data_IF_231415981616
#
_entry.id   IF_231415981616
#
_cell.length_a   1.000
_cell.length_b   1.000
_cell.length_c   1.000
_cell.angle_alpha   90.00
_cell.angle_beta   90.00
_cell.angle_gamma   90.00
#
_symmetry.space_group_name_H-M   'P 1'
#
loop_
_entity.id
_entity.type
_entity.pdbx_description
1 polymer ?
#
# COMPACT_ATOMS: atom_id res chain seq x y z
N UNK A 1 -23.40 14.18 -16.01
CA UNK A 1 -23.86 13.35 -15.27
C UNK A 1 -23.93 12.16 -15.63
N UNK A 2 -23.62 11.45 -14.03
CA UNK A 2 -23.58 9.52 -14.82
C UNK A 2 -24.85 9.05 -13.85
N UNK A 3 -25.21 8.38 -14.46
CA UNK A 3 -26.78 7.69 -14.16
C UNK A 3 -25.77 6.27 -13.42
N UNK A 4 -26.56 5.98 -12.39
CA UNK A 4 -26.18 4.63 -11.76
C UNK A 4 -27.84 3.49 -11.47
N UNK A 5 -27.33 2.51 -12.31
CA UNK A 5 -28.68 1.74 -11.96
C UNK A 5 -28.14 0.93 -11.21
N UNK A 6 -29.02 0.62 -9.68
CA UNK A 6 -28.48 -0.06 -8.60
C UNK A 6 -29.41 -1.08 -8.54
N UNK A 7 -29.37 -2.37 -8.64
CA UNK A 7 -30.22 -3.68 -8.41
C UNK A 7 -30.48 -4.28 -6.99
N UNK A 8 -31.34 -4.16 -6.67
CA UNK A 8 -31.62 -4.76 -5.30
C UNK A 8 -31.52 -6.31 -4.98
N UNK A 9 -30.93 -6.33 -4.19
CA UNK A 9 -30.12 -7.75 -3.91
C UNK A 9 -31.41 -8.89 -3.76
N UNK A 10 -32.21 -9.27 -4.71
CA UNK A 10 -33.33 -10.37 -4.34
C UNK A 10 -32.62 -11.29 -4.93
N UNK A 11 -32.09 -12.61 -4.65
CA UNK A 11 -31.39 -13.77 -4.53
C UNK A 11 -32.14 -14.78 -4.94
N UNK A 12 -31.87 -15.01 -6.06
CA UNK A 12 -31.78 -16.89 -6.32
C UNK A 12 -31.16 -17.13 -7.45
N UNK A 13 -30.00 -17.61 -7.15
CA UNK A 13 -29.29 -18.91 -7.78
C UNK A 13 -28.40 -18.47 -8.89
N UNK A 14 -26.98 -18.18 -8.45
CA UNK A 14 -26.13 -18.67 -9.13
C UNK A 14 -25.81 -18.92 -11.01
N UNK A 15 -26.39 -18.28 -11.58
CA UNK A 15 -26.33 -17.94 -12.98
C UNK A 15 -25.23 -17.31 -13.49
N UNK A 16 -24.01 -17.86 -12.89
CA UNK A 16 -22.83 -17.51 -14.17
C UNK A 16 -22.71 -16.35 -14.64
N UNK A 17 -22.14 -15.18 -13.99
CA UNK A 17 -20.88 -14.54 -14.02
C UNK A 17 -21.15 -13.41 -12.86
N UNK A 18 -20.70 -13.74 -11.87
CA UNK A 18 -19.57 -13.30 -11.12
C UNK A 18 -18.31 -12.98 -11.89
N UNK A 19 -18.38 -11.65 -12.47
CA UNK A 19 -17.28 -10.98 -13.17
C UNK A 19 -16.21 -10.88 -12.05
N UNK A 20 -15.20 -12.23 -12.33
CA UNK A 20 -14.01 -12.24 -11.26
C UNK A 20 -13.49 -11.26 -11.28
N UNK A 21 -12.49 -10.96 -10.46
CA UNK A 21 -11.17 -10.43 -10.82
C UNK A 21 -10.04 -11.82 -11.20
N UNK A 22 -8.99 -11.14 -12.18
CA UNK A 22 -8.16 -12.23 -12.61
C UNK A 22 -7.07 -11.55 -12.85
N UNK A 23 -5.89 -12.58 -13.01
CA UNK A 23 -4.39 -11.89 -12.64
C UNK A 23 -4.04 -12.43 -14.27
N UNK A 24 -3.44 -11.86 -14.88
CA UNK A 24 -2.49 -12.47 -15.66
C UNK A 24 -1.13 -12.81 -14.82
N UNK A 25 -0.78 -13.96 -14.59
CA UNK A 25 0.39 -14.81 -14.20
C UNK A 25 1.72 -14.18 -14.81
N UNK A 26 2.69 -13.91 -14.09
CA UNK A 26 3.60 -13.96 -14.93
C UNK A 26 4.29 -15.31 -15.86
N UNK A 27 4.91 -15.07 -16.57
CA UNK A 27 5.83 -16.36 -17.30
C UNK A 27 7.28 -16.81 -16.85
N UNK A 28 7.57 -18.19 -16.16
CA UNK A 28 8.67 -18.51 -15.82
C UNK A 28 10.14 -17.26 -16.48
N UNK A 29 10.09 -17.11 -17.72
CA UNK A 29 10.70 -15.96 -18.02
C UNK A 29 11.04 -14.70 -17.32
N UNK A 30 9.75 -14.25 -17.46
CA UNK A 30 9.88 -12.91 -16.41
C UNK A 30 10.10 -13.52 -15.23
N UNK A 31 9.64 -14.22 -14.46
CA UNK A 31 10.34 -14.62 -13.05
C UNK A 31 11.82 -14.61 -12.82
N UNK A 32 12.34 -15.32 -14.01
CA UNK A 32 13.96 -15.17 -13.82
C UNK A 32 14.73 -13.97 -14.41
N UNK A 33 14.18 -13.09 -14.61
CA UNK A 33 14.76 -11.96 -15.42
C UNK A 33 14.55 -10.84 -13.77
N UNK A 34 13.14 -11.34 -13.14
CA UNK A 34 13.03 -10.27 -11.82
C UNK A 34 13.89 -10.98 -11.27
N UNK A 35 14.17 -12.05 -11.12
CA UNK A 35 15.01 -12.27 -9.90
C UNK A 35 16.42 -12.34 -10.05
N UNK A 36 17.37 -12.19 -11.48
CA UNK A 36 18.34 -11.51 -12.06
C UNK A 36 18.84 -10.11 -11.72
N UNK A 37 17.31 -9.44 -12.01
CA UNK A 37 17.92 -7.64 -11.59
C UNK A 37 17.49 -7.83 -10.18
N UNK A 38 17.05 -8.57 -9.32
CA UNK A 38 16.93 -8.47 -7.64
C UNK A 38 18.64 -8.53 -7.69
N UNK A 39 18.67 -10.16 -8.44
CA UNK A 39 20.31 -10.38 -7.53
C UNK A 39 21.37 -9.50 -8.32
N UNK A 40 21.47 -8.55 -9.02
CA UNK A 40 22.10 -7.90 -9.67
C UNK A 40 22.68 -6.86 -9.02
N UNK A 41 21.11 -6.31 -8.03
CA UNK A 41 21.43 -4.99 -7.24
C UNK A 41 22.03 -5.78 -6.12
N UNK A 42 22.08 -6.86 -5.34
CA UNK A 42 22.67 -6.93 -4.26
C UNK A 42 24.27 -7.25 -5.08
N UNK A 43 24.29 -8.05 -5.83
CA UNK A 43 25.88 -8.12 -6.16
C UNK A 43 26.41 -6.52 -6.38
N UNK A 44 26.21 -5.66 -7.27
CA UNK A 44 26.36 -4.11 -7.28
C UNK A 44 26.90 -3.52 -5.63
N UNK A 45 25.83 -3.63 -5.20
CA UNK A 45 26.09 -3.33 -3.70
C UNK A 45 27.48 -3.89 -2.73
N UNK A 46 27.29 -4.84 -3.21
CA UNK A 46 28.67 -6.04 -2.75
C UNK A 46 29.93 -5.22 -2.77
N UNK A 47 29.67 -4.71 -4.29
CA UNK A 47 31.34 -4.08 -4.63
C UNK A 47 31.30 -2.60 -4.27
N UNK A 48 30.57 -2.57 -4.16
CA UNK A 48 30.18 -0.90 -3.51
C UNK A 48 31.02 -0.67 -2.19
N UNK A 49 30.40 -1.92 -1.04
CA UNK A 49 30.90 -1.88 0.18
C UNK A 49 32.13 -2.87 0.59
N UNK A 50 33.24 -3.21 -0.43
CA UNK A 50 34.34 -3.55 -1.06
C UNK A 50 35.01 -2.59 -1.17
N UNK A 51 34.53 -1.95 -2.37
CA UNK A 51 35.84 -0.60 -3.03
C UNK A 51 35.71 0.50 -1.80
N UNK A 52 34.85 0.63 -0.98
CA UNK A 52 34.43 1.84 0.12
C UNK A 52 36.03 1.29 1.00
N UNK A 53 37.00 0.75 1.45
CA UNK A 53 37.75 0.16 2.03
C UNK A 53 37.58 -0.63 3.16
N UNK A 54 36.55 -1.30 3.09
CA UNK A 54 36.06 -2.14 4.17
C UNK A 54 36.86 -3.51 4.36
N UNK A 55 37.10 -3.71 5.59
CA UNK A 55 38.06 -5.66 5.64
C UNK A 55 37.31 -6.29 5.04
N UNK A 56 37.83 -7.04 4.42
CA UNK A 56 37.00 -8.25 3.83
C UNK A 56 36.26 -9.45 4.61
N UNK A 57 36.29 -9.45 6.01
CA UNK A 57 35.59 -10.19 6.64
C UNK A 57 34.28 -9.54 7.37
N UNK A 58 34.41 -8.09 7.23
CA UNK A 58 33.15 -7.01 7.84
C UNK A 58 32.43 -7.03 6.32
N UNK A 59 32.98 -6.78 4.99
CA UNK A 59 32.30 -6.74 4.09
C UNK A 59 31.45 -7.88 3.36
N UNK A 60 31.93 -8.99 4.11
CA UNK A 60 31.16 -9.96 3.30
C UNK A 60 29.78 -10.46 4.71
N UNK A 61 30.54 -9.96 5.98
CA UNK A 61 29.80 -9.89 7.17
C UNK A 61 28.26 -9.07 6.47
N UNK A 62 28.40 -8.17 6.50
CA UNK A 62 27.45 -6.72 6.17
C UNK A 62 26.69 -7.10 4.77
N UNK A 63 26.82 -8.22 4.11
CA UNK A 63 26.46 -8.62 2.58
C UNK A 63 25.29 -10.01 2.70
N UNK A 64 26.04 -10.79 3.85
CA UNK A 64 25.69 -11.53 4.31
C UNK A 64 24.04 -11.46 4.85
N UNK A 65 24.49 -10.36 5.78
CA UNK A 65 23.69 -9.22 6.68
C UNK A 65 22.40 -9.05 5.90
N UNK A 66 22.83 -8.86 5.06
CA UNK A 66 21.49 -7.95 3.96
C UNK A 66 20.81 -8.83 3.26
N UNK A 67 21.66 -10.03 2.69
CA UNK A 67 20.86 -11.02 2.14
C UNK A 67 19.81 -11.98 3.29
N UNK A 68 20.45 -11.90 4.13
CA UNK A 68 19.37 -12.96 5.10
C UNK A 68 18.23 -11.95 5.55
N UNK A 69 18.64 -10.74 5.99
CA UNK A 69 17.27 -10.20 6.57
C UNK A 69 16.80 -9.99 5.29
N UNK A 70 17.42 -9.72 3.86
CA UNK A 70 15.81 -9.01 2.62
C UNK A 70 15.11 -10.42 2.38
N UNK A 71 15.71 -11.96 2.60
CA UNK A 71 15.19 -13.25 2.49
C UNK A 71 14.17 -13.16 3.84
N UNK A 72 14.80 -12.89 4.80
CA UNK A 72 13.72 -13.09 5.96
C UNK A 72 12.59 -11.67 5.93
N UNK A 73 12.66 -10.73 5.31
CA UNK A 73 11.76 -9.38 4.85
C UNK A 73 10.46 -10.11 4.26
N UNK A 74 10.83 -11.04 3.15
CA UNK A 74 9.95 -11.50 2.01
C UNK A 74 9.13 -12.37 2.84
N UNK A 75 9.82 -13.28 3.73
CA UNK A 75 8.89 -13.96 4.54
C UNK A 75 8.08 -13.35 5.08
N UNK A 76 8.47 -12.79 6.18
CA UNK A 76 7.81 -12.37 7.41
C UNK A 76 6.70 -11.59 6.50
N UNK A 77 6.69 -10.46 5.30
CA UNK A 77 5.88 -9.66 5.14
C UNK A 77 4.87 -10.67 4.52
N UNK A 78 4.83 -12.15 3.72
CA UNK A 78 4.40 -13.23 3.60
C UNK A 78 3.32 -13.85 4.57
N UNK A 79 3.75 -13.93 5.65
CA UNK A 79 3.31 -14.07 6.88
C UNK A 79 1.84 -12.89 7.27
N UNK A 80 2.57 -11.76 7.52
CA UNK A 80 1.48 -10.52 7.74
C UNK A 80 0.72 -10.21 6.68
N UNK A 81 0.96 -10.67 5.84
CA UNK A 81 -0.21 -10.57 4.60
C UNK A 81 -1.52 -12.05 4.87
N UNK A 82 -0.98 -12.53 5.44
CA UNK A 82 -1.77 -13.54 5.71
C UNK A 82 -3.00 -13.32 6.65
N UNK A 83 -1.98 -13.20 7.73
CA UNK A 83 -2.66 -12.87 8.75
C UNK A 83 -3.15 -11.44 9.19
N UNK A 84 -2.38 -10.44 9.00
CA UNK A 84 -2.87 -8.91 9.42
C UNK A 84 -3.10 -8.26 8.29
N UNK A 85 -3.00 -8.56 7.00
CA UNK A 85 -3.82 -8.35 6.02
C UNK A 85 -5.17 -8.45 5.81
N UNK A 86 -5.76 -10.09 5.96
CA UNK A 86 -7.05 -10.48 6.05
C UNK A 86 -7.16 -9.85 7.21
N UNK A 87 -7.08 -9.55 8.23
CA UNK A 87 -7.67 -9.33 9.74
C UNK A 87 -8.06 -7.89 9.19
N UNK A 88 -7.25 -6.90 9.04
CA UNK A 88 -7.20 -5.19 8.47
C UNK A 88 -8.54 -5.26 7.74
N UNK A 89 -8.52 -6.18 6.39
CA UNK A 89 -9.70 -6.10 5.36
C UNK A 89 -11.11 -6.45 6.43
N UNK A 90 -11.07 -7.57 6.99
CA UNK A 90 -12.27 -7.77 7.42
C UNK A 90 -12.74 -7.15 9.02
N UNK A 91 -11.97 -6.42 9.59
CA UNK A 91 -12.26 -5.86 10.95
C UNK A 91 -12.12 -3.97 10.29
N UNK A 92 -11.29 -3.54 9.46
CA UNK A 92 -11.49 -2.33 8.99
C UNK A 92 -12.60 -1.86 7.72
N UNK A 93 -12.85 -2.39 7.03
CA UNK A 93 -13.50 -2.40 5.91
C UNK A 93 -14.87 -3.42 6.07
N UNK A 94 -14.85 -4.37 5.98
CA UNK A 94 -16.23 -5.17 6.16
C UNK A 94 -16.88 -4.91 6.99
N UNK A 95 -16.26 -4.64 8.32
CA UNK A 95 -17.34 -4.92 9.56
C UNK A 95 -17.87 -3.01 9.54
N UNK A 96 -16.67 -2.36 8.77
CA UNK A 96 -17.08 -0.71 9.00
C UNK A 96 -18.57 -0.64 8.17
N UNK A 97 -17.81 -1.12 7.23
CA UNK A 97 -19.29 -0.68 5.58
C UNK A 97 -20.90 -1.49 6.02
N UNK A 98 -20.55 -2.64 6.45
CA UNK A 98 -21.77 -3.26 6.92
C UNK A 98 -22.60 -2.34 8.01
N UNK A 99 -21.36 -1.84 9.27
CA UNK A 99 -22.28 -1.16 10.11
C UNK A 99 -23.07 0.12 9.59
N UNK A 100 -22.12 0.85 8.84
CA UNK A 100 -22.67 2.05 7.67
C UNK A 100 -24.09 1.88 7.41
N UNK A 101 -24.53 0.84 6.48
CA UNK A 101 -25.17 0.08 6.02
C UNK A 101 -26.35 0.13 6.76
N UNK A 102 -26.36 -0.85 8.00
CA UNK A 102 -26.91 -0.99 9.45
C UNK A 102 -27.56 0.13 9.88
N UNK A 103 -26.65 1.12 9.92
CA UNK A 103 -27.00 2.21 10.03
C UNK A 103 -28.24 3.13 9.67
N UNK A 104 -27.62 2.77 8.30
CA UNK A 104 -28.30 4.10 7.08
C UNK A 104 -29.83 3.34 7.13
N UNK A 105 -29.98 2.20 6.66
CA UNK A 105 -30.76 1.21 6.67
C UNK A 105 -31.94 1.46 8.21
N UNK A 106 -31.79 1.22 9.43
CA UNK A 106 -32.61 1.66 10.52
C UNK A 106 -32.85 3.19 10.69
N UNK A 107 -32.30 3.94 9.74
CA UNK A 107 -32.74 5.63 9.77
C UNK A 107 -33.53 5.52 8.62
N UNK A 108 -33.48 5.04 7.40
CA UNK A 108 -34.61 5.30 6.45
C UNK A 108 -35.56 4.78 7.20
N UNK A 109 -36.30 3.73 7.77
CA UNK A 109 -37.18 2.81 8.72
C UNK A 109 -37.99 4.00 9.52
N UNK A 110 -37.15 4.96 9.74
CA UNK A 110 -38.13 5.51 11.05
C UNK A 110 -37.57 5.27 11.99
N UNK A 111 -36.88 4.04 12.67
CA UNK A 111 -36.80 4.06 14.20
C UNK A 111 -35.79 4.57 15.17
N UNK A 112 -36.60 5.55 15.72
CA UNK A 112 -35.79 6.15 16.70
C UNK A 112 -34.81 5.60 17.68
N UNK A 113 -33.46 6.47 17.17
CA UNK A 113 -32.23 5.60 17.13
C UNK A 113 -32.36 5.58 18.78
N UNK A 114 -31.49 4.45 19.52
CA UNK A 114 -31.25 3.87 21.01
C UNK A 114 -30.26 4.51 21.19
N UNK A 115 -29.94 5.68 21.70
CA UNK A 115 -28.55 6.35 22.41
C UNK A 115 -27.75 5.38 22.46
N UNK A 116 -27.56 4.55 22.99
CA UNK A 116 -26.70 3.67 23.12
C UNK A 116 -25.79 3.16 21.89
N UNK A 117 -26.57 2.37 20.76
CA UNK A 117 -25.96 2.44 19.93
C UNK A 117 -25.32 3.29 18.86
N UNK A 118 -25.87 4.40 18.96
CA UNK A 118 -24.96 5.34 18.22
C UNK A 118 -24.05 5.87 19.07
N UNK A 119 -23.91 5.73 20.81
CA UNK A 119 -22.49 5.74 21.35
C UNK A 119 -21.53 4.81 20.90
N UNK A 120 -21.83 3.99 20.43
CA UNK A 120 -20.77 2.21 20.09
C UNK A 120 -20.24 2.31 18.86
N UNK A 121 -20.96 3.64 18.18
CA UNK A 121 -19.68 3.99 16.86
C UNK A 121 -18.62 4.30 17.66
N UNK A 122 -17.09 3.70 17.90
CA UNK A 122 -16.37 4.25 19.19
C UNK A 122 -15.75 4.75 18.20
N UNK A 123 -15.36 6.27 18.65
CA UNK A 123 -14.58 7.16 18.34
C UNK A 123 -12.77 6.09 17.48
N UNK A 124 -12.57 5.56 17.95
CA UNK A 124 -11.82 4.66 17.49
C UNK A 124 -11.80 4.12 16.17
N UNK A 125 -13.45 3.71 15.93
CA UNK A 125 -13.47 2.99 14.62
C UNK A 125 -13.65 4.55 13.48
N UNK A 126 -14.28 5.46 14.05
CA UNK A 126 -14.12 6.56 13.01
C UNK A 126 -12.91 7.35 12.74
N UNK A 127 -11.92 7.02 13.78
CA UNK A 127 -10.76 7.76 13.52
C UNK A 127 -9.85 6.42 12.49
N UNK A 128 -10.01 5.30 12.53
CA UNK A 128 -9.73 4.76 11.64
C UNK A 128 -10.31 4.47 10.34
N UNK A 129 -11.21 4.27 10.16
CA UNK A 129 -12.47 4.83 8.40
C UNK A 129 -11.52 6.09 8.21
N UNK A 130 -11.20 7.34 8.78
CA UNK A 130 -10.76 8.33 8.05
C UNK A 130 -9.24 8.55 7.70
N UNK A 131 -8.48 7.10 8.55
CA UNK A 131 -7.12 6.66 8.26
C UNK A 131 -7.30 6.19 7.45
N UNK A 132 -8.40 4.96 6.78
CA UNK A 132 -7.84 4.60 5.92
C UNK A 132 -9.35 5.37 4.26
N UNK A 133 -9.62 6.12 4.59
CA UNK A 133 -10.07 7.22 3.84
C UNK A 133 -11.72 6.97 3.43
N UNK A 134 -12.51 5.79 4.33
CA UNK A 134 -13.91 5.45 4.36
C UNK A 134 -14.33 6.87 5.00
N UNK A 135 -15.58 6.96 3.95
CA UNK A 135 -16.29 8.08 3.74
C UNK A 135 -17.82 7.34 5.19
N UNK A 136 -18.34 7.79 6.25
CA UNK A 136 -19.04 7.57 6.91
C UNK A 136 -20.09 8.96 7.50
N UNK A 137 -20.39 9.41 6.05
CA UNK A 137 -20.73 11.19 6.01
C UNK A 137 -22.19 10.14 5.85
N UNK A 138 -23.18 10.73 6.63
CA UNK A 138 -24.78 10.67 6.38
C UNK A 138 -25.34 10.35 5.06
N UNK A 139 -25.70 10.01 4.43
CA UNK A 139 -26.81 9.68 2.98
C UNK A 139 -25.43 9.13 2.13
N UNK A 140 -24.29 9.02 2.46
CA UNK A 140 -23.41 8.12 1.48
C UNK A 140 -23.86 6.80 1.37
N UNK A 141 -24.16 6.44 0.16
CA UNK A 141 -24.45 4.98 -0.39
C UNK A 141 -23.10 3.82 -1.01
N UNK A 142 -23.01 2.84 -0.78
CA UNK A 142 -21.86 1.85 -1.10
C UNK A 142 -22.25 0.87 -2.47
N UNK A 143 -21.54 0.98 -3.23
CA UNK A 143 -21.86 -0.50 -3.67
C UNK A 143 -20.69 -0.85 -4.32
N UNK A 144 -20.68 -2.18 -4.75
CA UNK A 144 -19.49 -2.97 -5.73
C UNK A 144 -19.70 -3.02 -7.40
N UNK A 145 -19.09 -2.11 -7.90
CA UNK A 145 -19.16 -2.36 -9.49
C UNK A 145 -19.15 -3.90 -9.87
N UNK A 146 -20.42 -3.72 -11.00
CA UNK A 146 -20.45 -4.94 -11.34
C UNK A 146 -19.04 -5.09 -12.99
N UNK A 147 -18.74 -5.77 -13.37
CA UNK A 147 -17.55 -5.96 -14.51
C UNK A 147 -16.17 -6.97 -14.28
N UNK A 148 -15.72 -7.71 -15.42
CA UNK A 148 -14.85 -8.53 -15.26
C UNK A 148 -13.29 -6.84 -15.05
N UNK A 149 -12.95 -7.73 -14.07
CA UNK A 149 -11.63 -6.39 -14.41
C UNK A 149 -10.26 -7.19 -14.36
N UNK A 150 -9.18 -7.46 -14.91
CA UNK A 150 -8.53 -8.41 -15.09
C UNK A 150 -7.02 -7.44 -15.28
N UNK A 151 -6.31 -7.57 -13.70
CA UNK A 151 -5.22 -6.89 -13.96
C UNK A 151 -3.84 -7.72 -14.73
N UNK A 152 -3.60 -6.74 -15.44
CA UNK A 152 -2.50 -7.33 -15.98
C UNK A 152 -0.91 -7.61 -15.53
N UNK A 153 -0.36 -8.34 -14.50
CA UNK A 153 0.67 -8.05 -13.93
C UNK A 153 1.94 -8.92 -15.03
N UNK A 154 1.90 -8.80 -16.42
CA UNK A 154 2.70 -9.35 -17.28
C UNK A 154 3.56 -7.94 -17.83
N UNK A 155 2.46 -6.83 -17.47
CA UNK A 155 2.67 -5.05 -17.81
C UNK A 155 3.91 -4.71 -16.67
N UNK A 156 5.07 -4.71 -17.10
CA UNK A 156 5.86 -3.90 -16.21
C UNK A 156 5.90 -2.42 -15.98
N UNK A 157 4.93 -1.89 -16.93
CA UNK A 157 4.48 -0.36 -16.86
C UNK A 157 3.39 -0.19 -15.72
N UNK A 158 2.45 -1.70 -15.29
CA UNK A 158 1.57 -1.71 -14.52
C UNK A 158 1.90 -1.76 -13.39
N UNK A 159 3.15 -2.75 -13.56
CA UNK A 159 3.58 -2.76 -11.94
C UNK A 159 4.72 -1.51 -11.85
N UNK A 160 5.56 -1.14 -12.43
CA UNK A 160 6.54 0.30 -11.90
C UNK A 160 5.07 1.21 -11.67
N UNK A 161 4.68 1.54 -12.80
CA UNK A 161 3.77 3.12 -12.27
C UNK A 161 2.74 2.80 -11.66
N UNK A 162 1.99 1.87 -11.02
CA UNK A 162 0.77 1.46 -9.86
C UNK A 162 0.91 0.96 -9.09
N UNK A 163 1.85 0.35 -8.91
CA UNK A 163 1.98 -0.64 -7.34
C UNK A 163 3.59 -0.22 -6.71
N UNK A 164 4.65 -0.95 -7.52
CA UNK A 164 6.25 -0.56 -7.06
C UNK A 164 6.03 1.06 -6.49
N UNK A 165 5.75 2.11 -7.19
CA UNK A 165 6.29 3.43 -6.82
C UNK A 165 5.44 3.91 -5.37
N UNK A 166 3.87 3.43 -5.36
CA UNK A 166 3.92 3.71 -3.77
C UNK A 166 4.21 2.34 -2.88
N UNK A 167 4.50 1.75 -3.39
CA UNK A 167 5.85 0.55 -2.44
C UNK A 167 6.78 1.40 -1.80
N UNK A 168 7.89 1.81 -2.87
CA UNK A 168 9.10 2.00 -2.52
C UNK A 168 9.04 3.23 -1.46
N UNK A 169 7.97 4.34 -2.03
CA UNK A 169 7.82 5.78 -1.55
C UNK A 169 7.58 5.71 0.19
N UNK A 170 6.40 4.45 0.24
CA UNK A 170 5.27 4.00 1.58
C UNK A 170 7.13 2.97 2.82
N UNK A 171 7.87 2.37 1.96
CA UNK A 171 9.10 1.98 2.56
C UNK A 171 10.23 2.78 3.29
N UNK A 172 10.31 4.01 1.84
CA UNK A 172 11.22 5.18 2.39
C UNK A 172 10.93 5.95 3.52
N UNK A 173 9.76 5.79 3.72
CA UNK A 173 8.80 7.31 4.47
C UNK A 173 8.98 6.20 6.05
N UNK A 174 8.09 5.05 6.07
CA UNK A 174 8.55 4.49 7.06
C UNK A 174 9.72 4.08 7.62
N UNK A 175 10.67 3.44 6.75
CA UNK A 175 11.98 3.50 6.99
C UNK A 175 12.82 4.63 8.12
N UNK A 176 12.62 5.98 6.92
CA UNK A 176 13.71 7.12 7.23
C UNK A 176 12.76 7.50 8.77
N UNK A 177 11.56 7.47 9.38
CA UNK A 177 10.53 8.06 10.26
C UNK A 177 11.11 7.21 11.83
N UNK A 178 11.74 5.83 11.11
CA UNK A 178 11.98 4.83 12.11
C UNK A 178 13.38 5.21 12.75
N UNK A 179 14.14 5.23 11.23
CA UNK A 179 15.49 5.28 11.20
C UNK A 179 15.66 7.10 12.85
N UNK A 180 15.01 7.77 11.82
CA UNK A 180 14.70 9.12 13.08
C UNK A 180 14.55 9.37 14.20
N UNK A 181 13.72 8.35 14.70
CA UNK A 181 13.16 8.13 15.89
C UNK A 181 14.30 7.02 16.95
N UNK A 182 15.04 5.94 15.89
CA UNK A 182 16.18 5.41 16.40
C UNK A 182 17.48 6.14 17.02
N UNK A 183 17.41 7.89 16.34
CA UNK A 183 18.86 8.44 16.37
C UNK A 183 18.61 9.08 17.59
N UNK A 184 17.02 9.13 18.32
CA UNK A 184 17.22 9.58 19.53
C UNK A 184 17.99 8.81 20.53
N UNK A 185 17.85 7.53 20.64
CA UNK A 185 18.85 6.29 21.32
C UNK A 185 19.57 5.73 21.01
N UNK A 186 20.42 6.07 20.26
CA UNK A 186 21.36 5.76 20.02
C UNK A 186 23.07 6.53 19.60
N UNK A 187 24.32 6.52 19.85
CA UNK A 187 25.56 6.76 19.74
C UNK A 187 25.98 7.11 18.26
N UNK A 188 26.49 8.33 18.29
CA UNK A 188 26.96 9.02 16.73
C UNK A 188 27.07 8.16 15.35
N UNK A 189 27.94 7.15 15.57
CA UNK A 189 28.82 6.83 14.28
C UNK A 189 27.99 5.23 13.95
N UNK A 190 27.69 4.64 14.55
CA UNK A 190 26.59 3.30 14.33
C UNK A 190 25.31 3.51 14.04
N UNK A 191 24.39 4.93 14.27
CA UNK A 191 23.21 4.97 13.86
C UNK A 191 23.35 5.31 12.83
N UNK A 192 24.09 5.81 11.53
CA UNK A 192 23.85 5.75 10.07
C UNK A 192 23.61 4.52 9.68
N UNK A 193 23.90 3.52 10.05
CA UNK A 193 24.80 1.96 9.43
C UNK A 193 23.49 1.51 10.08
N UNK A 194 23.33 1.20 11.52
CA UNK A 194 21.84 0.99 11.78
C UNK A 194 20.82 0.92 11.34
N UNK A 195 20.43 2.56 11.10
CA UNK A 195 19.33 3.29 10.44
C UNK A 195 19.31 2.88 8.90
N UNK A 196 20.23 2.95 8.25
CA UNK A 196 20.27 2.60 6.84
C UNK A 196 19.35 1.00 6.64
N UNK A 197 20.14 0.03 7.93
CA UNK A 197 19.90 -1.42 7.98
C UNK A 197 18.45 -1.76 8.08
N UNK A 198 17.69 -0.59 9.41
CA UNK A 198 16.20 -0.91 9.65
C UNK A 198 15.42 -0.37 8.02
N UNK A 199 15.82 1.03 7.51
CA UNK A 199 15.34 1.31 6.76
C UNK A 199 15.38 0.40 5.13
N UNK A 200 16.22 0.11 4.93
CA UNK A 200 16.57 -0.91 3.79
C UNK A 200 15.48 -2.29 4.42
N UNK A 201 15.89 -2.92 5.07
CA UNK A 201 15.38 -4.08 5.33
C UNK A 201 13.97 -4.35 5.96
N UNK A 202 13.36 -3.73 7.42
CA UNK A 202 12.31 -3.79 7.44
C UNK A 202 11.26 -2.91 7.27
N UNK A 203 11.63 -2.04 6.54
CA UNK A 203 10.42 -1.19 5.92
C UNK A 203 9.92 -1.82 4.88
N UNK A 204 10.05 -2.85 4.13
CA UNK A 204 9.18 -3.55 3.48
C UNK A 204 8.19 -4.71 3.94
N UNK A 205 8.35 -5.18 5.51
CA UNK A 205 7.91 -5.57 6.48
C UNK A 205 6.42 -4.98 6.60
N UNK A 206 6.88 -3.53 6.98
CA UNK A 206 6.01 -2.52 7.42
C UNK A 206 5.25 -2.37 6.76
N UNK A 207 5.56 -1.35 5.21
CA UNK A 207 4.76 -1.17 4.18
C UNK A 207 3.70 -2.59 3.41
N UNK A 208 4.61 -3.49 3.60
CA UNK A 208 4.08 -4.81 3.26
C UNK A 208 2.65 -4.97 3.87
N UNK A 209 2.37 -5.10 5.23
CA UNK A 209 1.02 -5.51 5.74
C UNK A 209 -0.28 -3.86 5.39
N UNK A 210 0.08 -2.85 4.88
CA UNK A 210 -0.84 -1.82 4.07
C UNK A 210 -1.09 -2.01 3.00
N UNK A 211 -0.01 -1.99 1.78
CA UNK A 211 -0.30 -1.65 0.68
C UNK A 211 -1.14 -3.02 -0.06
N UNK A 212 -0.95 -4.43 0.20
CA UNK A 212 -1.92 -5.37 -0.37
C UNK A 212 -3.27 -5.20 0.30
N UNK A 213 -3.73 -4.31 1.24
CA UNK A 213 -5.04 -3.80 1.64
C UNK A 213 -4.89 -2.80 0.94
N UNK A 214 -4.86 -1.49 0.42
CA UNK A 214 -4.74 -0.57 -0.32
C UNK A 214 -5.01 -1.11 -1.75
N UNK A 215 -4.56 -2.29 -2.43
CA UNK A 215 -4.27 -2.79 -3.87
C UNK A 215 -5.50 -3.59 -3.59
N UNK A 216 -5.83 -4.50 -2.59
CA UNK A 216 -7.43 -5.18 -2.51
C UNK A 216 -8.42 -4.35 -2.63
N UNK A 217 -8.70 -3.14 -1.68
CA UNK A 217 -9.74 -1.95 -1.61
C UNK A 217 -10.19 -1.80 -3.35
N UNK A 218 -8.61 -0.64 -3.80
CA UNK A 218 -8.61 -0.46 -5.70
C UNK A 218 -8.80 -1.04 -6.34
N UNK A 219 -8.74 -2.41 -6.74
CA UNK A 219 -9.08 -3.81 -7.39
C UNK A 219 -10.70 -4.55 -7.16
N UNK A 220 -10.79 -4.05 -5.57
CA UNK A 220 -12.28 -4.64 -5.19
C UNK A 220 -13.19 -3.77 -5.56
N UNK A 221 -12.96 -2.52 -6.75
CA UNK A 221 -14.40 -1.79 -7.37
C UNK A 221 -15.06 -1.18 -6.21
N UNK A 222 -14.59 -1.00 -5.25
CA UNK A 222 -15.75 -0.54 -4.54
C UNK A 222 -16.24 1.07 -4.47
N UNK A 223 -17.19 1.50 -4.97
CA UNK A 223 -17.86 2.89 -5.22
C UNK A 223 -18.78 3.69 -4.35
N UNK A 224 -18.58 4.75 -4.28
CA UNK A 224 -19.64 5.12 -3.24
C UNK A 224 -20.11 6.14 -3.84
N UNK A 225 -21.25 6.89 -3.49
CA UNK A 225 -22.94 7.64 -4.14
C UNK A 225 -22.68 8.60 -3.31
N UNK A 226 -22.65 10.26 -3.38
CA UNK A 226 -22.87 11.28 -2.21
C UNK A 226 -24.05 11.67 -1.99
N UNK A 227 -24.95 11.96 -1.53
CA UNK A 227 -26.11 12.85 -1.33
C UNK A 227 -26.17 13.25 -2.40
N UNK A 228 -25.26 14.10 -3.09
CA UNK A 228 -25.81 14.64 -4.06
C UNK A 228 -25.22 14.03 -5.70
N UNK A 229 -25.60 12.56 -5.41
CA UNK A 229 -25.54 11.73 -6.51
C UNK A 229 -23.97 11.78 -6.86
N UNK A 230 -22.98 12.44 -6.54
CA UNK A 230 -22.14 12.04 -7.48
C UNK A 230 -21.14 10.60 -7.09
N UNK A 231 -20.47 9.79 -7.64
CA UNK A 231 -20.01 8.96 -7.54
C UNK A 231 -18.54 8.89 -7.69
N UNK A 232 -17.79 8.34 -6.51
CA UNK A 232 -16.28 8.09 -6.30
C UNK A 232 -16.30 6.85 -6.13
N UNK A 233 -14.89 6.34 -6.47
CA UNK A 233 -14.04 5.43 -6.36
C UNK A 233 -13.29 5.38 -4.91
N UNK A 234 -13.95 4.42 -3.79
CA UNK A 234 -13.03 4.20 -2.37
C UNK A 234 -11.75 4.01 -2.60
N UNK A 235 -11.01 3.91 -4.04
CA UNK A 235 -9.42 3.59 -3.85
C UNK A 235 -9.03 5.19 -4.10
N UNK A 236 -9.48 5.96 -4.91
CA UNK A 236 -8.97 7.54 -4.83
C UNK A 236 -8.86 8.11 -3.44
N UNK A 237 -10.00 7.41 -2.85
CA UNK A 237 -10.20 8.21 -1.51
C UNK A 237 -9.06 7.84 -0.36
N UNK A 238 -8.87 6.85 -0.64
CA UNK A 238 -8.09 5.68 0.42
C UNK A 238 -6.14 6.31 0.13
N UNK A 239 -6.24 6.55 -1.25
CA UNK A 239 -4.93 7.39 -2.18
C UNK A 239 -4.78 8.87 -1.71
N UNK A 240 -5.50 9.52 -1.09
CA UNK A 240 -5.72 10.68 -0.69
C UNK A 240 -5.36 10.73 0.93
N UNK A 241 -5.85 9.65 1.25
CA UNK A 241 -5.57 9.18 2.80
C UNK A 241 -4.65 9.72 3.16
N UNK A 242 -4.65 10.45 5.08
CA UNK A 242 -3.43 10.42 5.60
C UNK A 242 -1.98 9.87 5.42
N UNK A 243 -2.67 8.45 5.74
CA UNK A 243 -1.76 7.45 5.63
C UNK A 243 -1.24 7.46 4.28
N UNK A 244 -1.59 7.69 3.19
CA UNK A 244 -0.89 7.70 1.77
C UNK A 244 0.01 8.98 1.61
N UNK A 245 -0.38 9.87 1.88
CA UNK A 245 0.38 11.15 2.27
C UNK A 245 1.76 11.01 2.86
N UNK A 246 1.42 9.96 4.37
CA UNK A 246 2.41 10.41 5.13
C UNK A 246 3.87 8.93 4.69
N UNK A 247 3.21 8.17 4.18
CA UNK A 247 3.89 7.23 3.66
C UNK A 247 4.83 7.42 1.95
N UNK A 248 3.87 8.67 1.69
CA UNK A 248 4.41 9.23 0.57
C UNK A 248 5.88 10.19 0.44
N UNK A 249 5.53 11.29 -0.28
CA UNK A 249 6.67 12.65 -0.08
C UNK A 249 7.27 13.16 1.05
N UNK A 250 6.60 13.04 2.16
CA UNK A 250 7.10 13.06 3.25
C UNK A 250 8.46 12.13 3.54
N UNK A 251 7.93 10.78 3.25
CA UNK A 251 9.34 10.04 3.52
C UNK A 251 10.75 10.61 2.78
N UNK A 252 10.67 10.84 1.48
CA UNK A 252 11.84 11.22 0.72
C UNK A 252 12.68 12.65 1.14
N UNK A 253 11.54 13.47 1.59
CA UNK A 253 12.05 14.87 2.58
C UNK A 253 12.61 13.97 3.66
N UNK A 254 11.86 13.27 4.64
CA UNK A 254 12.67 13.25 6.25
C UNK A 254 13.61 12.74 5.66
N UNK A 255 13.94 11.60 4.47
CA UNK A 255 14.98 10.92 4.21
C UNK A 255 16.73 11.62 4.13
N UNK A 256 16.03 12.47 2.85
CA UNK A 256 17.34 13.65 2.63
C UNK A 256 17.64 14.70 3.70
N UNK A 257 16.70 14.75 4.88
CA UNK A 257 17.39 15.41 6.27
C UNK A 257 17.64 14.66 6.95
N UNK A 258 17.47 13.51 7.50
CA UNK A 258 17.96 12.38 7.90
C UNK A 258 19.42 11.83 7.33
N UNK A 259 19.36 11.95 6.53
CA UNK A 259 21.00 11.85 5.46
C UNK A 259 21.84 12.87 5.34
N UNK A 260 21.19 13.50 5.62
CA UNK A 260 22.14 15.28 5.52
C UNK A 260 22.59 15.45 6.88
N UNK A 261 21.77 15.20 7.96
CA UNK A 261 22.25 14.99 9.19
C UNK A 261 23.36 14.58 9.84
N UNK A 262 23.16 13.01 9.12
CA UNK A 262 24.62 12.09 9.55
C UNK A 262 25.79 12.60 8.72
N UNK A 263 25.94 13.06 7.14
CA UNK A 263 26.98 13.77 6.66
C UNK A 263 27.93 14.57 7.46
N UNK A 264 26.49 16.06 7.99
CA UNK A 264 27.40 16.82 8.71
C UNK A 264 27.61 16.23 9.91
N UNK A 265 27.08 15.12 10.82
CA UNK A 265 27.99 15.12 11.80
C UNK A 265 28.90 14.19 11.90
N UNK A 266 29.24 12.97 10.58
CA UNK A 266 30.37 12.60 10.11
C UNK A 266 31.61 13.44 10.12
N UNK A 267 31.35 14.39 8.85
CA UNK A 267 32.73 15.13 8.47
C UNK A 267 31.93 16.47 8.87
N UNK A 268 32.38 16.96 9.60
CA UNK A 268 31.79 18.62 10.11
C UNK A 268 32.55 19.75 9.07
N UNK A 269 32.46 19.39 7.88
CA UNK A 269 33.53 20.42 7.32
C UNK A 269 32.33 21.34 6.61
N UNK A 270 32.20 22.67 6.72
CA UNK A 270 31.62 23.16 6.07
C UNK A 270 31.01 23.44 4.93
N UNK A 271 30.68 22.54 4.36
CA UNK A 271 30.21 22.30 2.72
C UNK A 271 29.01 21.62 2.67
N UNK A 272 28.00 22.59 3.16
CA UNK A 272 26.42 22.29 3.19
C UNK A 272 26.13 21.45 1.56
N UNK A 273 26.64 22.16 0.55
CA UNK A 273 26.70 21.65 -0.67
C UNK A 273 26.95 20.01 -0.63
N UNK A 274 28.26 20.03 -0.52
CA UNK A 274 28.45 18.46 -0.27
C UNK A 274 28.04 17.34 0.33
N UNK A 275 27.54 18.06 1.76
CA UNK A 275 26.68 16.65 1.69
C UNK A 275 25.01 16.74 1.85
N UNK A 276 24.68 17.81 1.02
CA UNK A 276 23.65 17.40 0.47
C UNK A 276 23.25 16.71 -0.81
N UNK A 277 24.84 16.76 -1.50
CA UNK A 277 24.85 15.83 -2.88
C UNK A 277 25.30 14.14 -2.20
N UNK A 278 25.92 14.36 -0.96
CA UNK A 278 26.31 12.67 -0.65
C UNK A 278 25.15 12.34 0.11
N UNK A 279 24.19 13.28 0.25
CA UNK A 279 22.71 12.84 1.43
C UNK A 279 22.33 12.23 0.23
N UNK A 280 22.02 12.60 -1.03
CA UNK A 280 20.90 12.55 -2.25
C UNK A 280 21.38 11.32 -2.77
N UNK A 281 23.09 11.05 -3.12
CA UNK A 281 23.28 9.88 -3.46
C UNK A 281 23.47 8.42 -2.56
N UNK A 282 23.38 8.65 -1.24
CA UNK A 282 22.75 7.58 -0.40
C UNK A 282 21.73 7.28 -0.63
N UNK A 283 20.55 8.45 -1.04
CA UNK A 283 19.75 7.94 -1.14
C UNK A 283 19.18 7.40 -2.10
N UNK A 284 19.53 7.52 -3.02
CA UNK A 284 19.63 6.67 -4.91
C UNK A 284 19.98 5.52 -4.69
N UNK A 285 21.20 5.25 -3.49
CA UNK A 285 22.14 3.45 -3.17
C UNK A 285 20.61 3.09 -2.35
N UNK A 286 19.75 3.22 -1.46
CA UNK A 286 19.00 2.75 -0.63
C UNK A 286 17.89 2.65 -1.53
N UNK A 287 17.27 3.76 -2.48
CA UNK A 287 16.45 3.67 -2.91
C UNK A 287 16.54 1.78 -4.84
N UNK A 288 17.70 2.16 -4.84
CA UNK A 288 17.72 0.88 -5.49
C UNK A 288 18.20 -0.44 -4.95
N UNK A 289 18.78 -0.16 -3.15
CA UNK A 289 18.50 -1.69 -2.67
C UNK A 289 17.40 -1.92 -2.29
N UNK A 290 16.42 -1.35 -1.99
CA UNK A 290 15.09 -1.56 -1.50
C UNK A 290 14.15 -1.48 -3.13
N UNK A 291 14.42 -1.36 -3.97
CA UNK A 291 13.60 -1.68 -4.98
C UNK A 291 13.81 -3.03 -5.18
N UNK A 292 14.73 -3.86 -5.31
CA UNK A 292 14.83 -5.08 -5.17
C UNK A 292 14.11 -5.96 -4.43
N UNK A 293 13.95 -6.07 -3.09
CA UNK A 293 12.92 -6.66 -1.98
C UNK A 293 11.72 -6.36 -2.57
N UNK A 294 11.49 -4.98 -1.91
CA UNK A 294 10.16 -4.35 -2.64
C UNK A 294 9.64 -4.93 -4.00
N UNK A 295 10.48 -4.95 -5.14
CA UNK A 295 9.93 -5.49 -6.68
C UNK A 295 9.30 -7.13 -5.71
N UNK A 296 10.46 -8.19 -5.18
CA UNK A 296 10.05 -9.54 -5.10
C UNK A 296 9.12 -9.69 -4.17
N UNK A 297 8.69 -9.12 -3.27
CA UNK A 297 7.53 -9.02 -2.51
C UNK A 297 6.33 -8.97 -2.99
N UNK A 298 6.15 -7.64 -3.90
CA UNK A 298 5.25 -7.13 -4.48
C UNK A 298 5.06 -7.92 -5.53
N UNK A 299 5.68 -8.75 -6.52
CA UNK A 299 5.65 -10.10 -7.62
C UNK A 299 4.69 -11.01 -6.64
N UNK A 300 5.55 -11.71 -5.83
CA UNK A 300 5.24 -12.85 -4.78
C UNK A 300 3.60 -12.49 -4.37
N UNK A 301 3.15 -11.30 -3.96
CA UNK A 301 1.60 -11.10 -3.60
C UNK A 301 0.90 -11.17 -4.74
N UNK A 302 1.19 -9.95 -5.94
CA UNK A 302 0.22 -9.92 -6.76
C UNK A 302 0.21 -11.22 -7.70
N UNK A 303 1.16 -12.39 -7.64
CA UNK A 303 1.04 -13.34 -8.41
C UNK A 303 0.14 -14.71 -7.71
N UNK A 304 0.05 -14.64 -6.62
CA UNK A 304 0.48 -15.71 -5.31
C UNK A 304 -1.31 -15.74 -5.01
N UNK A 305 -1.55 -14.71 -4.44
CA UNK A 305 -2.82 -13.95 -3.38
C UNK A 305 -3.68 -13.08 -3.64
N UNK A 306 -3.49 -12.07 -4.49
CA UNK A 306 -3.89 -11.02 -4.80
C UNK A 306 -5.12 -11.28 -5.22
N UNK A 307 -5.53 -12.02 -6.55
CA UNK A 307 -6.96 -12.53 -6.83
C UNK A 307 -7.58 -13.11 -5.97
N UNK A 308 -7.43 -14.05 -5.25
CA UNK A 308 -7.95 -14.67 -4.31
C UNK A 308 -8.69 -13.25 -3.57
N UNK A 309 -7.79 -13.00 -2.32
CA UNK A 309 -8.14 -11.72 -2.25
C UNK A 309 -9.28 -10.79 -2.30
N UNK A 310 -8.86 -10.45 -3.44
CA UNK A 310 -10.01 -9.46 -4.04
C UNK A 310 -11.60 -10.19 -4.45
N UNK A 311 -11.31 -11.31 -4.92
CA UNK A 311 -12.48 -11.70 -5.18
C UNK A 311 -12.96 -12.63 -3.50
N UNK A 312 -12.32 -12.88 -2.79
CA UNK A 312 -12.89 -13.13 -1.35
C UNK A 312 -13.68 -11.78 -0.60
N UNK A 313 -12.87 -10.77 -0.92
CA UNK A 313 -13.43 -9.40 -0.50
C UNK A 313 -14.89 -9.19 -1.00
N UNK A 314 -14.74 -9.17 -2.36
CA UNK A 314 -15.74 -8.88 -3.18
C UNK A 314 -17.16 -9.77 -2.92
N UNK A 315 -16.95 -10.91 -2.48
CA UNK A 315 -18.09 -11.93 -2.35
C UNK A 315 -18.65 -11.57 -0.43
N UNK A 316 -17.17 -11.41 0.45
CA UNK A 316 -18.04 -10.94 1.32
C UNK A 316 -18.63 -9.57 1.67
N UNK A 317 -18.47 -8.63 0.70
CA UNK A 317 -19.14 -7.55 0.42
C UNK A 317 -20.72 -7.73 -0.07
N UNK A 318 -20.54 -8.54 -1.41
CA UNK A 318 -21.59 -8.87 -1.83
C UNK A 318 -22.91 -9.28 -1.23
N UNK A 319 -22.50 -9.88 0.41
CA UNK A 319 -23.86 -10.46 1.25
C UNK A 319 -24.56 -9.01 1.88
N UNK A 320 -24.00 -8.03 1.46
CA UNK A 320 -24.80 -6.68 2.25
C UNK A 320 -24.95 -5.22 1.17
N UNK A 321 -23.57 -5.21 0.30
CA UNK A 321 -23.36 -4.42 -0.49
C UNK A 321 -24.26 -4.69 -1.92
N UNK A 322 -25.08 -3.56 -2.06
CA UNK A 322 -25.67 -3.83 -3.42
C UNK A 322 -24.92 -3.77 -4.38
N UNK A 323 -24.84 -4.17 -5.49
CA UNK A 323 -24.21 -4.53 -7.19
C UNK A 323 -24.79 -3.41 -8.26
N UNK A 324 -23.68 -2.74 -8.82
CA UNK A 324 -24.59 -1.39 -9.32
C UNK A 324 -23.03 -0.93 -10.63
N UNK A 325 -23.90 -0.76 -11.73
CA UNK A 325 -22.59 -0.95 -13.32
C UNK A 325 -23.04 0.95 -13.32
N UNK A 326 -21.33 1.43 -13.01
CA UNK A 326 -21.65 2.81 -13.82
C UNK A 326 -21.75 3.49 -14.98
N UNK A 327 -22.54 4.15 -15.45
CA UNK A 327 -22.41 4.32 -16.86
C UNK A 327 -22.31 6.06 -16.76
N UNK A 328 -20.80 5.95 -17.43
CA UNK A 328 -20.22 6.97 -18.17
C UNK A 328 -20.89 8.08 -19.23
N UNK A 329 -21.55 8.57 -19.26
CA UNK A 329 -22.37 9.70 -20.12
C UNK A 329 -21.58 10.61 -20.42
N UNK A 330 -20.62 11.03 -21.64
CA UNK A 330 -20.23 11.68 -22.03
C UNK A 330 -21.08 12.64 -23.06
N UNK A 331 -21.17 14.23 -22.15
CA UNK A 331 -22.12 14.90 -22.88
C UNK A 331 -21.29 15.13 -23.69
N UNK A 332 -21.18 15.41 -25.06
CA UNK A 332 -20.78 15.83 -26.06
C UNK A 332 -20.71 17.71 -26.08
N UNK A 333 -19.90 18.52 -25.20
CA UNK A 333 -20.41 19.64 -25.65
C UNK A 333 -20.44 20.64 -27.02
N UNK A 334 -22.15 20.37 -27.13
CA UNK A 334 -21.86 21.38 -28.39
C UNK A 334 -21.45 22.72 -28.17
N UNK A 335 -20.46 23.10 -28.43
CA UNK A 335 -20.25 24.56 -28.67
C UNK A 335 -20.68 25.24 -29.87
N UNK A 336 -21.91 26.03 -29.24
CA UNK A 336 -22.62 26.58 -29.83
C UNK A 336 -21.53 28.19 -30.17
#
# INVERSE_FOLDING_TARGET
MSEVEVFPSQNKKKEKMQKRFTVNKLSKKHWFIISAICASFYIGWFFIIRWSGSKPGAAIGLVFGVLATSVLSVFLSLFLWRKVGKWTIKKLVVETLKQHKDFNDSRMLGEEESSEKKKKYTIRRKLIAILFGINIDDGVLYYVEEGNYNADISSVRYILKEKMFDLIAACLGAGFLIAAFAKIFVVEIYVGVLAGSIVILLSPILASWILPVIWTLRDSRIKYMTPRMNNYELSQRIRRSILSRFLGFSGLIAGIGFLYDIFAEIKPRNHPILHFLMAIAALLVIIILLAGTASLVTMIYLSRFHEKKVNDLRDELSEFLPHGITNVMFTKASFI
#
